data_IF_316501005714
#
_entry.id   IF_316501005714
#
_cell.length_a   1.000
_cell.length_b   1.000
_cell.length_c   1.000
_cell.angle_alpha   90.00
_cell.angle_beta   90.00
_cell.angle_gamma   90.00
#
_symmetry.space_group_name_H-M   'P 1'
#
loop_
_entity.id
_entity.type
_entity.pdbx_description
1 polymer ?
#
# COMPACT_ATOMS: atom_id res chain seq x y z
N UNK A 1 -111.90 -20.51 49.05
CA UNK A 1 -112.34 -19.08 47.88
C UNK A 1 -111.16 -19.45 46.79
N UNK A 2 -111.18 -19.77 45.50
CA UNK A 2 -110.28 -20.08 44.65
C UNK A 2 -109.86 -18.44 43.45
N UNK A 3 -108.38 -18.85 43.71
CA UNK A 3 -108.01 -17.53 42.79
C UNK A 3 -108.04 -17.67 41.47
N UNK A 4 -108.86 -16.38 41.10
CA UNK A 4 -109.17 -15.84 39.51
C UNK A 4 -107.84 -15.49 38.86
N UNK A 5 -107.05 -16.01 38.17
CA UNK A 5 -106.07 -16.11 37.29
C UNK A 5 -106.56 -14.86 36.22
N UNK A 6 -106.49 -13.24 36.38
CA UNK A 6 -107.12 -12.69 35.50
C UNK A 6 -105.70 -12.36 34.10
N UNK A 7 -106.19 -12.36 33.31
CA UNK A 7 -105.21 -12.31 31.92
C UNK A 7 -105.79 -11.21 31.37
N UNK A 8 -105.22 -9.69 31.45
CA UNK A 8 -105.12 -8.92 30.49
C UNK A 8 -104.39 -8.75 29.14
N UNK A 9 -106.00 -8.94 27.83
CA UNK A 9 -105.47 -8.98 26.55
C UNK A 9 -105.94 -7.46 26.00
N UNK A 10 -104.65 -7.38 25.07
CA UNK A 10 -104.96 -5.46 24.57
C UNK A 10 -105.33 -5.86 22.92
N UNK A 11 -105.78 -4.84 21.88
CA UNK A 11 -105.93 -5.17 20.19
C UNK A 11 -105.03 -3.60 20.18
N UNK A 12 -104.46 -3.73 19.25
CA UNK A 12 -103.96 -2.71 18.94
C UNK A 12 -104.22 -2.82 17.27
N UNK A 13 -103.97 -1.42 17.00
CA UNK A 13 -104.53 -1.32 15.17
C UNK A 13 -103.79 -1.79 14.33
N UNK A 14 -103.32 -2.65 14.34
CA UNK A 14 -102.66 -3.53 12.97
C UNK A 14 -102.25 -5.04 13.57
N UNK A 15 -103.15 -5.08 14.37
CA UNK A 15 -103.02 -6.54 14.05
C UNK A 15 -104.47 -6.92 14.46
N UNK A 16 -105.22 -7.96 13.62
CA UNK A 16 -106.67 -8.85 14.05
C UNK A 16 -107.04 -9.55 15.28
N UNK A 17 -105.96 -9.69 15.93
CA UNK A 17 -105.95 -10.44 16.96
C UNK A 17 -105.78 -10.13 18.54
N UNK A 18 -106.05 -10.79 19.45
CA UNK A 18 -105.39 -10.40 20.80
C UNK A 18 -104.35 -10.57 21.18
N UNK A 19 -103.90 -9.51 21.56
CA UNK A 19 -102.58 -9.56 22.79
C UNK A 19 -102.37 -9.58 23.84
N UNK A 20 -101.49 -10.79 24.43
CA UNK A 20 -101.68 -10.89 25.87
C UNK A 20 -100.47 -9.98 26.45
N UNK A 21 -101.16 -9.20 27.80
CA UNK A 21 -100.49 -7.74 28.03
C UNK A 21 -99.93 -8.81 29.78
N UNK A 22 -98.38 -9.06 29.49
CA UNK A 22 -98.02 -9.41 30.72
C UNK A 22 -97.51 -8.09 31.88
N UNK A 23 -98.06 -8.33 33.34
CA UNK A 23 -97.24 -7.24 34.09
C UNK A 23 -95.92 -7.06 33.99
N UNK A 24 -94.77 -6.05 33.88
CA UNK A 24 -94.01 -6.10 33.56
C UNK A 24 -93.23 -5.66 35.05
N UNK A 25 -92.61 -6.66 35.66
CA UNK A 25 -92.41 -5.95 36.95
C UNK A 25 -91.08 -4.26 37.14
N UNK A 26 -91.09 -4.04 37.88
CA UNK A 26 -90.53 -2.71 38.40
C UNK A 26 -89.46 -2.64 37.44
N UNK A 27 -89.01 -3.60 37.74
CA UNK A 27 -87.04 -3.59 37.09
C UNK A 27 -86.95 -3.62 35.57
N UNK A 28 -88.28 -3.30 34.71
CA UNK A 28 -88.08 -3.71 33.17
C UNK A 28 -88.05 -1.88 32.84
N UNK A 29 -88.57 -0.92 33.95
CA UNK A 29 -89.34 0.73 33.46
C UNK A 29 -88.25 1.50 33.85
N UNK A 30 -85.96 0.96 33.61
CA UNK A 30 -85.64 2.32 33.69
C UNK A 30 -84.58 1.93 32.58
N UNK A 31 -84.47 2.68 31.68
CA UNK A 31 -83.66 3.46 30.50
C UNK A 31 -82.78 3.87 31.19
N UNK A 32 -81.93 3.71 31.81
CA UNK A 32 -80.85 4.56 32.60
C UNK A 32 -80.16 5.53 31.09
N UNK A 33 -80.17 6.10 31.04
CA UNK A 33 -79.09 7.28 29.82
C UNK A 33 -77.48 7.22 30.92
N UNK A 34 -76.74 6.51 30.64
CA UNK A 34 -75.56 5.96 31.29
C UNK A 34 -76.07 4.57 31.79
N UNK A 35 -75.21 3.75 31.71
CA UNK A 35 -74.67 2.44 31.80
C UNK A 35 -75.79 1.51 32.86
N UNK A 36 -76.21 0.48 32.89
CA UNK A 36 -76.56 -0.47 33.99
C UNK A 36 -75.32 -0.39 35.14
N UNK A 37 -76.25 -1.00 36.20
CA UNK A 37 -75.22 -1.28 37.15
C UNK A 37 -74.75 -2.42 37.13
N UNK A 38 -74.96 -3.31 36.18
CA UNK A 38 -74.21 -4.56 35.61
C UNK A 38 -72.70 -4.27 34.56
N UNK A 39 -73.45 -3.13 33.72
CA UNK A 39 -72.50 -2.87 32.52
C UNK A 39 -71.06 -2.27 33.46
N UNK A 40 -71.71 -1.25 34.59
CA UNK A 40 -70.77 -0.61 35.21
C UNK A 40 -69.57 -1.90 36.10
N UNK A 41 -70.15 -2.76 36.84
CA UNK A 41 -69.50 -3.91 37.58
C UNK A 41 -68.67 -4.67 36.42
N UNK A 42 -69.34 -5.07 35.31
CA UNK A 42 -68.47 -5.75 34.31
C UNK A 42 -67.28 -5.27 33.65
N UNK A 43 -67.04 -3.93 33.33
CA UNK A 43 -66.28 -2.95 32.87
C UNK A 43 -64.89 -3.25 33.56
N UNK A 44 -64.06 -3.85 32.75
CA UNK A 44 -62.82 -4.03 33.36
C UNK A 44 -61.92 -2.85 33.15
N UNK A 45 -62.22 -1.78 31.98
CA UNK A 45 -61.17 -1.09 32.09
C UNK A 45 -61.39 0.47 33.21
N UNK A 46 -62.43 0.57 33.93
CA UNK A 46 -62.62 1.29 34.98
C UNK A 46 -62.09 1.04 36.49
N UNK A 47 -62.06 -0.94 36.34
CA UNK A 47 -61.58 -1.05 37.70
C UNK A 47 -60.43 -1.75 37.69
N UNK A 48 -59.42 -1.50 39.30
CA UNK A 48 -58.08 -2.22 39.47
C UNK A 48 -58.61 -3.61 39.99
N UNK A 49 -57.62 -4.50 40.09
CA UNK A 49 -57.43 -5.47 40.81
C UNK A 49 -56.57 -5.56 41.99
N UNK A 50 -56.52 -6.71 42.99
CA UNK A 50 -55.60 -6.66 43.92
C UNK A 50 -54.13 -6.72 42.83
N UNK A 51 -54.34 -7.77 41.81
CA UNK A 51 -52.80 -7.79 41.66
C UNK A 51 -52.39 -6.57 40.90
N UNK A 52 -53.10 -5.31 39.77
CA UNK A 52 -52.63 -5.00 39.35
C UNK A 52 -52.17 -3.64 41.06
N UNK A 53 -52.54 -3.34 41.64
CA UNK A 53 -52.45 -2.13 43.34
C UNK A 53 -50.65 -3.16 43.67
N UNK A 54 -50.86 -4.29 43.93
CA UNK A 54 -49.81 -5.30 44.09
C UNK A 54 -48.70 -4.88 43.49
N UNK A 55 -48.51 -4.81 42.15
CA UNK A 55 -47.64 -4.30 40.93
C UNK A 55 -47.40 -3.22 41.39
N UNK A 56 -48.37 -2.26 41.07
CA UNK A 56 -48.11 -1.02 41.12
C UNK A 56 -47.29 -0.48 42.39
N UNK A 57 -47.75 -0.80 43.88
CA UNK A 57 -46.95 -0.49 44.93
C UNK A 57 -45.43 -1.66 44.92
N UNK A 58 -45.19 -2.49 44.68
CA UNK A 58 -44.23 -3.39 44.73
C UNK A 58 -43.23 -2.47 43.48
N UNK A 59 -43.26 -1.66 42.19
CA UNK A 59 -42.86 -1.09 41.18
C UNK A 59 -42.40 0.14 41.91
N UNK A 60 -43.28 1.04 43.24
CA UNK A 60 -43.22 1.66 43.45
C UNK A 60 -42.16 1.67 44.62
N UNK A 61 -42.30 0.90 45.01
CA UNK A 61 -41.26 0.29 46.13
C UNK A 61 -39.83 0.34 45.73
N UNK A 62 -39.56 -0.54 44.66
CA UNK A 62 -38.52 -0.80 44.25
C UNK A 62 -37.83 0.66 43.68
N UNK A 63 -38.66 1.10 42.93
CA UNK A 63 -38.49 2.84 42.94
C UNK A 63 -37.24 3.58 43.80
N UNK A 64 -37.97 3.07 45.03
CA UNK A 64 -37.66 4.16 45.99
C UNK A 64 -36.48 3.82 46.70
N UNK A 65 -36.12 2.03 46.33
CA UNK A 65 -34.65 1.41 46.64
C UNK A 65 -33.50 2.14 46.00
N UNK A 66 -32.50 2.06 47.29
CA UNK A 66 -31.27 2.56 46.93
C UNK A 66 -30.57 1.77 45.40
N UNK A 67 -30.25 2.24 44.44
CA UNK A 67 -29.96 1.39 43.34
C UNK A 67 -28.18 1.23 43.57
N UNK A 68 -27.59 1.59 44.46
CA UNK A 68 -26.38 1.40 44.31
C UNK A 68 -25.98 1.09 45.49
N UNK A 69 -25.00 0.40 46.32
CA UNK A 69 -24.75 0.34 47.54
C UNK A 69 -23.81 1.23 48.05
N UNK A 70 -24.08 1.72 49.49
CA UNK A 70 -23.66 3.03 49.97
C UNK A 70 -22.01 3.58 49.65
N UNK A 71 -21.10 2.54 49.42
CA UNK A 71 -19.76 2.48 49.12
C UNK A 71 -19.58 1.96 47.64
N UNK A 72 -20.50 1.91 46.93
CA UNK A 72 -19.83 1.82 44.94
C UNK A 72 -19.32 3.18 44.75
N UNK A 73 -18.32 3.20 44.12
CA UNK A 73 -17.44 4.17 43.77
C UNK A 73 -17.69 4.26 42.22
N UNK A 74 -18.18 5.25 41.00
CA UNK A 74 -18.25 4.96 39.96
C UNK A 74 -16.55 4.62 39.37
N UNK A 75 -16.56 3.70 38.09
CA UNK A 75 -15.34 3.59 37.18
C UNK A 75 -14.72 4.96 37.07
N UNK A 76 -15.40 5.89 36.30
CA UNK A 76 -15.29 6.92 36.59
C UNK A 76 -13.83 7.69 37.16
N UNK A 77 -14.59 7.70 38.61
CA UNK A 77 -14.31 8.71 40.39
C UNK A 77 -12.89 7.26 40.35
N UNK A 78 -12.42 5.83 39.78
CA UNK A 78 -11.81 5.35 40.43
C UNK A 78 -10.23 5.78 40.04
N UNK A 79 -9.69 6.33 41.08
CA UNK A 79 -8.11 6.55 40.83
C UNK A 79 -7.12 5.75 41.01
N UNK A 80 -5.93 6.33 39.92
CA UNK A 80 -4.51 5.25 40.32
C UNK A 80 -4.27 4.78 41.57
N UNK A 81 -4.18 5.55 42.49
CA UNK A 81 -3.66 5.24 43.97
C UNK A 81 -4.40 4.48 44.79
N UNK A 82 -5.68 4.16 44.34
CA UNK A 82 -7.00 3.13 44.61
C UNK A 82 -6.61 1.86 43.50
N UNK A 83 -6.23 1.92 42.71
CA UNK A 83 -6.17 0.72 41.36
C UNK A 83 -4.23 -0.07 42.25
N UNK A 84 -3.60 1.21 42.20
CA UNK A 84 -2.42 0.69 43.11
C UNK A 84 -2.30 0.13 44.41
N UNK A 85 -3.26 0.82 45.54
CA UNK A 85 -3.31 0.00 46.70
C UNK A 85 -4.52 -1.12 46.75
N UNK A 86 -5.12 -1.34 45.86
CA UNK A 86 -5.95 -2.92 45.51
C UNK A 86 -5.16 -3.80 45.03
N UNK A 87 -4.50 -3.27 43.93
CA UNK A 87 -3.11 -4.32 42.82
C UNK A 87 -1.86 -4.57 44.57
N UNK A 88 -2.25 -5.27 45.62
CA UNK A 88 -1.09 -5.66 46.55
C UNK A 88 0.18 -6.41 45.50
N UNK A 89 1.28 -6.21 45.25
CA UNK A 89 1.93 -7.07 44.71
C UNK A 89 2.89 -6.57 43.54
N UNK A 90 4.01 -7.22 43.14
CA UNK A 90 4.68 -6.12 41.85
C UNK A 90 4.13 -7.05 40.75
N UNK A 91 3.81 -6.50 39.78
CA UNK A 91 3.17 -7.19 38.46
C UNK A 91 4.46 -7.41 37.73
N UNK A 92 5.63 -8.79 37.92
CA UNK A 92 6.62 -9.44 37.81
C UNK A 92 6.95 -9.22 36.30
N UNK A 93 5.78 -9.64 35.49
CA UNK A 93 5.84 -9.62 34.09
C UNK A 93 4.25 -8.87 33.81
N UNK A 94 4.30 -8.30 32.53
CA UNK A 94 2.95 -8.61 31.22
C UNK A 94 3.80 -8.93 30.39
N UNK A 95 3.63 -9.67 29.33
CA UNK A 95 3.82 -10.23 28.16
C UNK A 95 2.68 -9.53 26.81
N UNK A 96 3.37 -8.94 25.70
CA UNK A 96 2.04 -8.73 24.52
C UNK A 96 2.87 -9.79 23.64
N UNK A 97 2.30 -10.84 23.08
CA UNK A 97 2.75 -11.61 22.38
C UNK A 97 2.78 -11.30 21.24
N UNK A 98 2.38 -10.18 20.92
CA UNK A 98 2.69 -9.15 19.42
C UNK A 98 3.16 -8.07 18.80
N UNK A 99 4.34 -7.93 18.74
CA UNK A 99 4.23 -6.74 17.43
C UNK A 99 5.28 -5.94 17.87
N UNK A 100 6.36 -5.54 18.03
CA UNK A 100 7.47 -4.95 17.98
C UNK A 100 7.83 -5.29 16.40
N UNK A 101 7.56 -4.17 15.52
CA UNK A 101 8.05 -4.00 13.94
C UNK A 101 9.23 -4.94 14.14
N UNK A 102 9.62 -6.42 14.30
CA UNK A 102 10.66 -6.09 13.66
C UNK A 102 11.29 -5.34 12.43
N UNK A 103 12.55 -5.37 12.83
CA UNK A 103 13.25 -4.34 11.56
C UNK A 103 12.89 -5.28 9.87
N UNK A 104 11.93 -4.78 8.98
CA UNK A 104 11.18 -5.66 8.17
C UNK A 104 12.19 -6.15 6.87
N UNK A 105 13.39 -4.95 6.88
CA UNK A 105 14.32 -5.77 5.93
C UNK A 105 15.13 -7.02 6.14
N UNK A 106 14.82 -7.95 6.65
CA UNK A 106 15.74 -8.93 7.19
C UNK A 106 14.52 -10.19 6.43
N UNK A 107 13.64 -9.89 6.96
CA UNK A 107 12.53 -10.73 6.70
C UNK A 107 12.66 -11.24 4.64
N UNK A 108 12.45 -9.49 4.31
CA UNK A 108 12.80 -9.76 2.68
C UNK A 108 13.98 -10.53 2.01
N UNK A 109 15.07 -10.33 2.78
CA UNK A 109 16.13 -11.45 2.72
C UNK A 109 15.79 -12.60 2.32
N UNK A 110 16.56 -13.68 1.25
CA UNK A 110 16.52 -14.75 0.91
C UNK A 110 16.76 -15.75 2.26
N UNK A 111 15.93 -16.25 3.32
CA UNK A 111 15.26 -17.56 3.81
C UNK A 111 14.75 -16.61 4.66
N UNK A 112 14.17 -15.32 4.76
CA UNK A 112 13.32 -14.79 5.86
C UNK A 112 11.83 -14.81 5.99
N UNK A 113 11.00 -14.83 6.82
CA UNK A 113 9.56 -15.15 6.68
C UNK A 113 8.93 -14.43 5.98
N UNK A 114 9.40 -13.37 5.26
CA UNK A 114 8.85 -12.82 3.83
C UNK A 114 9.85 -12.92 2.70
N UNK A 115 10.72 -13.90 2.50
CA UNK A 115 11.93 -13.53 1.14
C UNK A 115 10.68 -13.11 0.25
N UNK A 116 11.35 -12.27 -0.53
CA UNK A 116 11.03 -11.81 -2.36
C UNK A 116 11.58 -12.84 -2.91
N UNK A 117 11.14 -13.69 -3.47
CA UNK A 117 12.10 -14.55 -4.27
C UNK A 117 12.77 -13.96 -5.51
N UNK A 118 13.78 -14.52 -5.86
CA UNK A 118 14.74 -14.47 -7.01
C UNK A 118 14.28 -13.52 -8.06
N UNK A 119 14.38 -12.98 -8.74
CA UNK A 119 14.11 -12.79 -10.35
C UNK A 119 14.29 -13.45 -11.03
N UNK A 120 13.81 -14.65 -12.04
CA UNK A 120 13.82 -15.66 -13.47
C UNK A 120 14.18 -14.98 -14.30
N UNK A 121 14.82 -15.50 -15.31
CA UNK A 121 14.13 -14.68 -17.06
C UNK A 121 12.86 -14.70 -17.18
N UNK A 122 11.97 -15.20 -16.53
CA UNK A 122 10.27 -15.35 -16.72
C UNK A 122 9.57 -14.57 -15.81
N UNK A 123 10.17 -14.18 -14.21
CA UNK A 123 8.86 -14.02 -13.45
C UNK A 123 9.69 -12.85 -13.14
N UNK A 124 9.38 -11.45 -12.94
CA UNK A 124 9.81 -10.40 -12.02
C UNK A 124 10.10 -10.71 -10.30
N UNK A 125 11.01 -9.94 -10.32
CA UNK A 125 11.42 -10.00 -8.62
C UNK A 125 11.50 -8.67 -8.06
N UNK A 126 12.79 -7.91 -7.50
CA UNK A 126 13.41 -6.89 -7.09
C UNK A 126 13.86 -6.08 -8.45
N UNK A 127 13.78 -6.99 -10.10
CA UNK A 127 14.31 -6.40 -10.92
C UNK A 127 13.51 -6.91 -11.79
N UNK A 128 12.87 -6.08 -12.87
CA UNK A 128 11.93 -6.98 -13.96
C UNK A 128 13.10 -8.38 -14.82
N UNK A 129 12.07 -9.33 -15.07
CA UNK A 129 12.21 -10.51 -16.06
C UNK A 129 13.06 -10.32 -17.04
N UNK A 130 12.65 -9.01 -17.65
CA UNK A 130 13.19 -8.17 -19.23
C UNK A 130 14.75 -7.59 -18.64
N UNK A 131 14.68 -7.37 -17.83
CA UNK A 131 16.05 -6.41 -17.42
C UNK A 131 17.40 -7.72 -16.81
N UNK A 132 16.88 -8.32 -16.58
CA UNK A 132 17.43 -9.86 -16.12
C UNK A 132 17.90 -10.49 -17.34
N UNK A 133 16.90 -10.71 -18.53
CA UNK A 133 17.33 -11.66 -19.50
C UNK A 133 18.60 -10.34 -20.71
N UNK A 134 18.01 -8.99 -20.59
CA UNK A 134 19.50 -7.99 -21.48
C UNK A 134 20.61 -7.84 -20.70
N UNK A 135 20.65 -8.61 -19.01
CA UNK A 135 22.15 -8.49 -18.27
C UNK A 135 22.47 -9.90 -18.36
N UNK A 136 21.65 -10.54 -18.66
CA UNK A 136 22.93 -12.33 -19.19
C UNK A 136 23.02 -12.62 -20.45
N UNK A 137 22.45 -11.63 -21.49
CA UNK A 137 22.81 -12.03 -22.69
C UNK A 137 24.37 -10.78 -22.94
N UNK A 138 24.79 -10.06 -21.64
CA UNK A 138 25.71 -9.46 -21.90
C UNK A 138 27.25 -10.19 -21.31
N UNK A 139 27.59 -10.61 -22.45
CA UNK A 139 28.66 -11.34 -22.18
C UNK A 139 30.02 -10.84 -21.65
N UNK A 140 30.65 -11.63 -20.26
CA UNK A 140 32.26 -11.34 -20.21
C UNK A 140 32.94 -10.27 -21.24
N UNK A 141 33.26 -8.65 -20.21
CA UNK A 141 33.74 -7.98 -20.94
C UNK A 141 32.68 -7.71 -22.28
N UNK A 142 31.85 -7.22 -22.78
CA UNK A 142 30.91 -6.71 -23.33
C UNK A 142 31.29 -5.33 -23.87
N UNK A 143 32.18 -4.73 -23.16
CA UNK A 143 32.46 -3.36 -23.84
C UNK A 143 33.88 -3.35 -23.27
N UNK A 144 34.55 -4.05 -23.57
CA UNK A 144 36.10 -4.09 -24.00
C UNK A 144 36.81 -3.35 -24.82
N UNK A 145 37.11 -2.47 -25.09
CA UNK A 145 37.69 -2.03 -26.66
C UNK A 145 39.18 -2.22 -26.30
N UNK A 146 39.66 -3.39 -27.14
CA UNK A 146 40.81 -3.78 -27.18
C UNK A 146 41.22 -2.88 -28.73
N UNK A 147 42.47 -1.70 -28.47
CA UNK A 147 42.85 -1.22 -29.67
C UNK A 147 43.67 -2.06 -30.43
N UNK A 148 43.35 -2.25 -31.66
CA UNK A 148 44.19 -3.05 -32.29
C UNK A 148 45.29 -2.89 -32.51
N UNK A 149 46.12 -4.31 -31.86
CA UNK A 149 47.76 -4.11 -32.31
C UNK A 149 49.04 -4.74 -33.24
N UNK A 150 47.93 -5.76 -34.25
CA UNK A 150 48.10 -5.95 -35.82
C UNK A 150 49.16 -5.07 -36.53
N UNK A 151 49.87 -5.52 -37.74
CA UNK A 151 50.54 -5.05 -38.48
C UNK A 151 49.27 -3.76 -39.33
N UNK A 152 49.78 -2.71 -39.34
CA UNK A 152 48.70 -1.52 -39.62
C UNK A 152 48.21 -0.50 -38.57
N UNK A 153 48.21 -1.11 -37.49
CA UNK A 153 47.36 -0.86 -36.32
C UNK A 153 48.72 0.01 -35.28
N UNK A 154 49.70 -0.56 -35.37
CA UNK A 154 50.51 0.26 -34.48
C UNK A 154 50.71 1.19 -34.95
N UNK A 155 50.73 2.68 -33.92
CA UNK A 155 51.16 3.67 -34.05
C UNK A 155 52.55 4.24 -34.18
N UNK A 156 52.90 5.27 -34.61
CA UNK A 156 54.37 5.50 -35.18
C UNK A 156 55.00 6.13 -33.53
N UNK A 157 56.40 5.83 -33.57
CA UNK A 157 57.10 5.99 -31.54
C UNK A 157 56.63 7.36 -31.70
N UNK A 158 56.75 8.27 -30.45
CA UNK A 158 56.54 9.45 -29.98
C UNK A 158 58.00 10.00 -30.03
N UNK A 159 57.98 11.43 -29.84
CA UNK A 159 59.26 11.53 -29.70
C UNK A 159 60.30 12.67 -30.98
N UNK A 160 59.54 12.50 -31.91
CA UNK A 160 59.57 12.99 -33.33
C UNK A 160 59.96 14.32 -32.75
N UNK A 161 61.51 15.08 -33.69
CA UNK A 161 62.00 16.41 -33.84
C UNK A 161 61.74 16.90 -35.20
N UNK A 162 61.90 18.05 -35.79
CA UNK A 162 61.92 19.02 -36.73
C UNK A 162 62.98 18.40 -37.33
N UNK A 163 62.78 18.32 -38.81
CA UNK A 163 64.37 17.48 -39.60
C UNK A 163 64.44 15.99 -39.68
N UNK A 164 63.78 14.91 -38.43
CA UNK A 164 63.49 13.97 -39.05
C UNK A 164 62.69 12.97 -39.77
N UNK A 165 63.22 11.84 -40.61
CA UNK A 165 61.80 11.15 -41.03
C UNK A 165 61.97 9.96 -39.82
N UNK A 166 60.54 9.61 -40.43
CA UNK A 166 60.23 7.88 -39.95
C UNK A 166 61.30 7.14 -40.55
N UNK A 167 62.14 6.05 -39.99
CA UNK A 167 63.53 4.98 -41.19
C UNK A 167 62.64 3.83 -40.37
N UNK A 168 62.36 3.39 -41.52
CA UNK A 168 61.79 1.63 -41.50
C UNK A 168 62.44 0.93 -40.72
N UNK A 169 61.66 -0.12 -39.64
CA UNK A 169 63.45 -0.56 -37.90
C UNK A 169 62.63 -2.05 -39.03
N UNK A 170 62.65 -2.69 -40.06
CA UNK A 170 62.57 -4.00 -40.56
C UNK A 170 61.56 -4.93 -40.32
N UNK A 171 60.66 -4.43 -39.21
CA UNK A 171 59.17 -4.78 -39.36
C UNK A 171 58.18 -3.97 -38.65
N UNK A 172 56.98 -4.52 -38.66
CA UNK A 172 55.63 -3.33 -38.25
C UNK A 172 56.02 -2.30 -36.39
N UNK A 173 55.84 -1.80 -36.36
CA UNK A 173 56.19 -1.37 -35.13
C UNK A 173 57.43 -0.70 -34.39
N UNK A 174 58.25 -1.29 -35.19
CA UNK A 174 59.73 -1.14 -34.92
C UNK A 174 60.34 0.26 -35.78
N UNK A 175 59.72 1.04 -36.51
CA UNK A 175 60.36 2.48 -37.13
C UNK A 175 60.55 3.04 -36.03
N UNK A 176 61.57 4.22 -36.43
CA UNK A 176 62.30 5.13 -35.34
C UNK A 176 62.10 6.49 -35.85
N UNK A 177 62.22 7.60 -35.23
CA UNK A 177 62.50 9.00 -35.80
C UNK A 177 64.48 9.11 -36.15
N UNK A 178 65.13 9.08 -36.82
CA UNK A 178 66.54 9.64 -37.00
C UNK A 178 66.93 10.63 -38.49
N UNK A 179 67.75 11.42 -38.35
CA UNK A 179 68.12 12.21 -39.38
C UNK A 179 68.30 11.56 -40.76
N UNK A 180 68.11 12.12 -41.51
CA UNK A 180 68.63 11.81 -43.29
C UNK A 180 69.72 11.66 -43.27
N UNK A 181 70.90 10.67 -43.57
CA UNK A 181 72.10 11.39 -43.91
C UNK A 181 72.50 10.85 -45.37
N UNK A 182 73.36 11.69 -45.74
CA UNK A 182 74.73 11.40 -47.18
C UNK A 182 74.03 10.20 -47.75
N UNK A 183 74.60 9.46 -46.63
CA UNK A 183 74.26 7.88 -47.85
C UNK A 183 73.25 7.55 -48.34
N UNK A 184 72.63 7.64 -47.42
CA UNK A 184 70.91 7.63 -47.67
C UNK A 184 70.52 8.57 -49.20
N UNK A 185 70.93 9.57 -49.31
CA UNK A 185 70.73 10.15 -50.67
C UNK A 185 70.96 9.92 -51.77
N UNK A 186 72.26 8.50 -51.75
CA UNK A 186 72.46 8.27 -52.67
C UNK A 186 74.10 9.53 -53.75
N UNK A 187 74.69 9.22 -54.70
CA UNK A 187 75.58 9.86 -54.81
C UNK A 187 74.96 11.20 -55.46
N UNK A 188 75.15 12.03 -54.87
CA UNK A 188 74.89 12.98 -55.00
C UNK A 188 75.67 14.38 -55.60
N UNK A 189 75.46 14.19 -57.12
CA UNK A 189 76.36 14.82 -58.26
C UNK A 189 76.71 16.08 -58.02
N UNK A 190 77.29 16.66 -57.00
CA UNK A 190 77.62 17.91 -56.70
C UNK A 190 77.68 18.90 -57.83
N UNK A 191 77.59 19.93 -58.45
CA UNK A 191 77.52 20.82 -59.24
C UNK A 191 78.50 21.36 -58.53
N UNK A 192 79.77 21.54 -59.00
CA UNK A 192 80.91 22.33 -58.87
C UNK A 192 80.91 23.71 -59.60
N UNK A 193 80.65 24.73 -58.88
CA UNK A 193 80.56 26.16 -59.40
C UNK A 193 81.92 26.90 -59.50
N UNK A 194 82.86 27.06 -60.07
CA UNK A 194 83.79 27.78 -60.15
C UNK A 194 83.99 29.02 -61.13
N UNK A 195 84.88 29.63 -60.63
CA UNK A 195 85.27 31.12 -62.09
C UNK A 195 86.26 30.48 -62.25
N UNK A 196 87.22 29.26 -62.80
CA UNK A 196 87.91 28.85 -63.43
C UNK A 196 87.85 27.03 -63.83
N UNK A 197 88.04 26.65 -64.93
CA UNK A 197 87.65 25.54 -65.09
C UNK A 197 88.59 24.31 -64.47
N UNK A 198 88.53 23.54 -64.13
CA UNK A 198 89.36 22.42 -63.15
C UNK A 198 90.54 21.94 -64.37
N UNK A 199 91.39 21.73 -63.94
CA UNK A 199 92.68 21.80 -64.39
C UNK A 199 92.88 20.29 -64.89
N UNK A 200 91.99 19.35 -63.82
CA UNK A 200 91.64 17.67 -64.10
C UNK A 200 90.46 17.27 -64.14
N UNK A 201 89.45 17.47 -65.56
CA UNK A 201 88.05 17.11 -64.89
C UNK A 201 87.90 15.56 -65.25
N UNK A 202 86.74 15.23 -64.28
CA UNK A 202 86.91 13.77 -63.61
C UNK A 202 85.52 13.65 -65.12
N UNK A 203 85.53 12.29 -65.52
CA UNK A 203 84.30 11.90 -66.57
C UNK A 203 83.05 11.65 -65.75
N UNK A 204 82.31 12.43 -66.56
CA UNK A 204 80.85 12.62 -66.41
C UNK A 204 80.99 14.14 -64.99
N UNK A 205 81.83 14.77 -64.94
CA UNK A 205 81.33 15.94 -64.36
C UNK A 205 81.02 17.05 -65.40
N UNK A 206 80.65 18.40 -64.75
CA UNK A 206 79.72 19.54 -65.53
C UNK A 206 80.19 20.37 -64.87
N UNK A 207 80.79 21.69 -65.71
CA UNK A 207 81.43 22.68 -65.31
C UNK A 207 80.64 23.86 -66.40
N UNK A 208 80.06 24.70 -65.76
CA UNK A 208 79.39 26.14 -66.04
C UNK A 208 79.92 27.12 -65.65
N UNK A 209 80.86 28.08 -66.61
CA UNK A 209 81.81 29.06 -66.91
C UNK A 209 80.82 30.25 -66.98
N UNK A 210 80.85 31.02 -65.69
CA UNK A 210 79.94 32.25 -65.80
C UNK A 210 81.02 33.41 -67.03
N UNK A 211 80.51 33.64 -68.17
CA UNK A 211 80.81 34.59 -68.74
C UNK A 211 80.04 35.77 -68.08
N UNK A 212 81.18 36.89 -68.52
CA UNK A 212 80.79 38.27 -67.85
C UNK A 212 80.26 38.97 -69.12
#
# INVERSE_FOLDING_TARGET
MADKNIQIKQRNAENSGWDNLYPKTKGSLVEVTGGSVEQHVTDGVSHVSSTDRSSWNTAKTHSDSSHAPVNAQKNSDITKAEIEAKLTGVITSHSHASGTPTAHKDTHLTGGSDAIPPVTTSIDGLMSASDKAKLEGIGAGANNYVHPTTAGNKHIPTGGATGQVLKYGGSSGTASWGAVTAAELGAQKEITVSATAPSTPIAGELFFEVLS
#
